data_IF_978976413034
#
_entry.id   IF_978976413034
#
_cell.length_a   1.000
_cell.length_b   1.000
_cell.length_c   1.000
_cell.angle_alpha   90.00
_cell.angle_beta   90.00
_cell.angle_gamma   90.00
#
_symmetry.space_group_name_H-M   'P 1'
#
loop_
_entity.id
_entity.type
_entity.pdbx_description
1 polymer ?
#
# COMPACT_ATOMS: atom_id res chain seq x y z
N UNK A 1 7.16 14.55 10.54
CA UNK A 1 8.15 14.33 11.01
C UNK A 1 8.69 13.20 11.20
N UNK A 2 8.36 12.33 11.72
CA UNK A 2 8.90 11.11 12.33
C UNK A 2 8.44 9.88 11.55
N UNK A 3 7.52 9.76 11.21
CA UNK A 3 7.12 8.55 10.02
C UNK A 3 8.25 8.79 9.01
N UNK A 4 8.92 9.42 8.55
CA UNK A 4 9.97 9.82 7.64
C UNK A 4 10.98 9.09 8.02
N UNK A 5 11.65 9.17 9.34
CA UNK A 5 12.96 8.98 9.53
C UNK A 5 13.02 7.14 9.71
N UNK A 6 11.66 6.67 9.52
CA UNK A 6 11.68 4.94 9.66
C UNK A 6 11.20 4.56 8.65
N UNK A 7 11.58 5.34 7.52
CA UNK A 7 11.31 5.03 5.75
C UNK A 7 12.82 5.13 5.75
N UNK A 8 13.53 3.35 5.55
CA UNK A 8 14.36 3.15 5.12
C UNK A 8 14.70 2.43 3.69
N UNK A 9 13.72 1.78 3.88
CA UNK A 9 13.54 1.21 2.40
C UNK A 9 12.04 1.45 1.83
N UNK A 10 11.85 1.28 0.18
CA UNK A 10 10.61 1.98 -0.27
C UNK A 10 9.20 0.64 0.17
N UNK A 11 9.46 -0.36 0.55
CA UNK A 11 8.64 -1.44 1.29
C UNK A 11 8.18 -1.42 3.12
N UNK A 12 8.93 -0.42 3.66
CA UNK A 12 8.36 0.31 4.87
C UNK A 12 7.92 1.62 4.44
N UNK A 13 7.52 2.30 3.33
CA UNK A 13 6.26 2.98 2.72
C UNK A 13 5.03 1.76 3.00
N UNK A 14 5.04 1.04 2.62
CA UNK A 14 3.73 -0.02 2.14
C UNK A 14 3.42 -0.46 3.59
N UNK A 15 4.54 -0.78 4.82
CA UNK A 15 4.20 -1.37 5.73
C UNK A 15 3.38 -0.14 6.78
N UNK A 16 4.09 0.80 6.48
CA UNK A 16 3.78 2.59 7.53
C UNK A 16 1.80 2.91 7.25
N UNK A 17 1.78 2.42 6.14
CA UNK A 17 0.09 2.73 5.61
C UNK A 17 -0.67 1.16 5.58
N UNK A 18 -0.21 0.04 6.30
CA UNK A 18 -1.06 -0.85 6.37
C UNK A 18 -2.39 -0.53 6.99
N UNK A 19 -3.59 -1.00 7.00
CA UNK A 19 -4.75 -0.47 7.11
C UNK A 19 -5.29 1.05 6.97
N UNK A 20 -4.49 1.82 6.33
CA UNK A 20 -4.95 3.05 5.14
C UNK A 20 -5.68 2.56 3.75
N UNK A 21 -6.37 3.68 3.46
CA UNK A 21 -7.09 3.47 2.16
C UNK A 21 -5.83 4.00 1.28
N UNK A 22 -5.94 3.12 0.15
CA UNK A 22 -4.39 3.76 -0.89
C UNK A 22 -4.85 3.53 -1.97
N UNK A 23 -4.27 4.42 -2.94
CA UNK A 23 -4.23 4.52 -4.23
C UNK A 23 -3.34 3.44 -4.89
N UNK A 24 -3.98 3.00 -5.90
CA UNK A 24 -2.92 2.39 -6.73
C UNK A 24 -2.50 2.56 -8.36
N UNK A 25 -1.79 2.84 -9.23
CA UNK A 25 -1.94 3.11 -10.12
C UNK A 25 -1.10 1.91 -10.85
N UNK A 26 -2.22 1.10 -11.48
CA UNK A 26 -1.93 -0.31 -12.22
C UNK A 26 -1.68 -0.21 -13.56
N UNK A 27 -0.93 -1.10 -14.49
CA UNK A 27 -0.99 -0.99 -15.51
C UNK A 27 -1.84 -1.31 -16.63
N UNK A 28 -1.76 -0.71 -17.40
CA UNK A 28 -2.91 -0.49 -18.80
C UNK A 28 -4.02 0.40 -18.19
N UNK A 29 -4.28 1.67 -17.80
CA UNK A 29 -4.59 2.41 -17.13
C UNK A 29 -5.77 2.24 -16.39
N UNK A 30 -5.53 1.50 -15.33
CA UNK A 30 -6.19 0.58 -14.52
C UNK A 30 -6.16 1.35 -13.34
N UNK A 31 -7.09 1.48 -12.04
CA UNK A 31 -6.84 2.28 -11.03
C UNK A 31 -7.13 1.24 -10.13
N UNK A 32 -7.05 1.12 -8.50
CA UNK A 32 -7.28 0.49 -7.78
C UNK A 32 -7.53 1.08 -6.24
N UNK A 33 -8.65 1.68 -5.53
CA UNK A 33 -8.67 2.20 -4.40
C UNK A 33 -9.76 1.41 -3.50
N UNK A 34 -8.42 1.21 -2.35
CA UNK A 34 -9.20 -0.07 -1.13
C UNK A 34 -8.20 0.26 0.03
N UNK A 35 -8.64 -0.40 0.84
CA UNK A 35 -8.00 -0.44 2.47
C UNK A 35 -6.74 -1.52 1.93
N UNK A 36 -5.66 -1.06 2.33
CA UNK A 36 -4.39 -2.13 2.73
C UNK A 36 -4.53 -3.23 3.83
N UNK A 37 -4.85 -4.11 3.28
CA UNK A 37 -4.99 -5.56 4.47
C UNK A 37 -3.65 -6.01 4.65
N UNK A 38 -2.96 -6.76 3.45
CA UNK A 38 -1.65 -7.44 3.92
C UNK A 38 -0.59 -7.11 2.27
N UNK A 39 0.51 -7.26 2.44
CA UNK A 39 1.34 -7.47 1.08
C UNK A 39 2.74 -8.31 1.54
N UNK A 40 3.12 -8.61 0.37
CA UNK A 40 4.44 -9.53 -0.30
C UNK A 40 5.64 -9.08 -0.71
N UNK A 41 7.11 -9.15 -0.95
CA UNK A 41 8.05 -8.67 -0.78
C UNK A 41 7.96 -8.78 -2.43
N UNK A 42 6.94 -9.22 -3.14
CA UNK A 42 7.15 -9.19 -4.65
C UNK A 42 5.96 -7.93 -5.10
N UNK A 43 5.57 -7.40 -4.12
CA UNK A 43 4.56 -6.39 -4.28
C UNK A 43 2.81 -6.81 -4.61
N UNK A 44 2.32 -8.03 -4.13
CA UNK A 44 1.36 -8.65 -3.99
C UNK A 44 0.49 -8.11 -2.77
N UNK A 45 -0.34 -7.26 -2.98
CA UNK A 45 -1.45 -7.12 -2.06
C UNK A 45 -2.68 -7.48 -2.19
N UNK A 46 -3.22 -7.53 -1.00
CA UNK A 46 -4.14 -7.77 -0.39
C UNK A 46 -5.48 -6.95 0.04
N UNK A 47 -6.35 -6.42 -0.88
CA UNK A 47 -7.09 -5.12 -0.32
C UNK A 47 -8.48 -5.99 0.27
N UNK A 48 -9.24 -4.82 1.02
CA UNK A 48 -10.38 -5.22 1.72
C UNK A 48 -11.29 -4.14 0.84
N UNK A 49 -11.99 -3.97 -0.09
CA UNK A 49 -13.43 -3.46 -0.26
C UNK A 49 -14.36 -3.18 0.44
N UNK A 50 -15.02 -2.32 1.04
CA UNK A 50 -16.54 -1.99 1.22
C UNK A 50 -17.34 -2.29 0.12
N UNK A 51 -18.50 -2.82 0.16
CA UNK A 51 -18.93 -3.26 -0.71
C UNK A 51 -20.47 -1.61 -0.67
#
# INVERSE_FOLDING_TARGET
>A
MEKIALIQNPLDYIRLNMEEEIFLKCKGDRELIGKLDAYDNHLNMIFFFFF
#
